data_IF_317489650515
#
_entry.id   IF_317489650515
#
_cell.length_a   1.000
_cell.length_b   1.000
_cell.length_c   1.000
_cell.angle_alpha   90.00
_cell.angle_beta   90.00
_cell.angle_gamma   90.00
#
_symmetry.space_group_name_H-M   'P 1'
#
loop_
_entity.id
_entity.type
_entity.pdbx_description
1 polymer ?
#
# COMPACT_ATOMS: atom_id res chain seq x y z
N UNK A 1 -0.48 19.55 2.73
CA UNK A 1 0.26 19.88 1.59
C UNK A 1 -0.72 18.91 0.62
N UNK A 2 -0.01 19.04 -0.74
CA UNK A 2 -1.02 17.76 -1.88
C UNK A 2 -0.79 16.47 -1.22
N UNK A 3 -1.83 15.66 -1.52
CA UNK A 3 -1.72 14.51 -1.75
C UNK A 3 -1.32 13.61 -2.68
N UNK A 4 -0.33 12.54 -3.01
CA UNK A 4 -0.06 11.82 -4.14
C UNK A 4 -1.27 10.64 -4.01
N UNK A 5 -2.12 11.10 -5.60
CA UNK A 5 -3.17 9.79 -5.82
C UNK A 5 -2.32 9.12 -6.32
N UNK A 6 -2.31 7.45 -6.09
CA UNK A 6 -1.80 6.54 -6.62
C UNK A 6 -2.51 5.28 -7.02
N UNK A 7 -2.59 4.74 -8.15
CA UNK A 7 -3.53 3.55 -8.27
C UNK A 7 -2.29 2.59 -8.99
N UNK A 8 -2.94 1.51 -8.58
CA UNK A 8 -2.61 0.08 -8.37
C UNK A 8 -2.75 -0.69 -9.72
N UNK A 9 -2.18 -0.94 -10.85
CA UNK A 9 -2.34 -2.11 -11.47
C UNK A 9 -1.39 -3.61 -11.13
N UNK A 10 -2.58 -4.24 -10.99
CA UNK A 10 -2.38 -5.40 -10.26
C UNK A 10 -1.95 -5.40 -9.05
N UNK A 11 -2.48 -6.00 -8.23
CA UNK A 11 -2.64 -6.39 -6.42
C UNK A 11 -1.88 -7.09 -6.13
N UNK A 12 -1.21 -7.63 -6.28
CA UNK A 12 0.04 -8.74 -5.88
C UNK A 12 0.67 -8.38 -4.80
N UNK A 13 1.65 -9.89 -4.27
CA UNK A 13 2.80 -9.46 -3.38
C UNK A 13 3.41 -7.50 -2.78
N UNK A 14 3.86 -7.77 -3.88
CA UNK A 14 4.80 -6.02 -4.00
C UNK A 14 3.42 -4.91 -3.39
N UNK A 15 2.54 -5.22 -3.91
CA UNK A 15 1.10 -4.39 -4.22
C UNK A 15 0.78 -4.26 -2.74
N UNK A 16 0.83 -5.79 -1.65
CA UNK A 16 0.26 -5.75 -0.54
C UNK A 16 1.21 -5.33 0.71
N UNK A 17 2.51 -5.63 0.32
CA UNK A 17 3.70 -4.91 1.00
C UNK A 17 3.79 -3.21 1.02
N UNK A 18 3.50 -3.10 0.05
CA UNK A 18 3.39 -1.26 -0.42
C UNK A 18 2.72 -0.64 0.27
N UNK A 19 0.99 -1.37 0.16
CA UNK A 19 0.18 -0.95 0.99
C UNK A 19 0.37 -0.47 2.24
N UNK A 20 0.67 -1.81 2.86
CA UNK A 20 0.69 -1.79 4.30
C UNK A 20 2.47 -0.92 4.86
N UNK A 21 3.20 -1.07 4.21
CA UNK A 21 4.33 0.36 4.29
C UNK A 21 3.49 1.72 4.57
N UNK A 22 3.09 1.98 3.42
CA UNK A 22 2.35 3.26 3.67
C UNK A 22 1.78 3.42 4.77
N UNK A 23 0.60 2.91 4.61
CA UNK A 23 -0.12 2.85 6.11
C UNK A 23 0.68 2.68 7.64
N UNK A 24 1.85 2.01 7.82
CA UNK A 24 2.48 2.01 8.83
C UNK A 24 3.04 3.67 9.30
N UNK A 25 3.29 3.97 8.01
CA UNK A 25 4.62 5.34 7.62
C UNK A 25 2.85 6.68 8.46
N UNK A 26 1.99 6.46 7.83
CA UNK A 26 0.90 7.23 8.49
C UNK A 26 0.47 6.91 9.83
N UNK A 27 0.83 5.64 10.51
CA UNK A 27 1.04 5.48 11.80
C UNK A 27 1.96 6.66 12.85
N UNK A 28 2.74 6.65 11.72
CA UNK A 28 3.93 7.66 12.30
C UNK A 28 4.86 6.72 13.05
N UNK A 29 5.04 5.28 12.45
CA UNK A 29 5.65 4.38 13.10
C UNK A 29 6.97 4.27 11.84
N UNK A 30 7.95 4.28 12.71
CA UNK A 30 9.29 3.94 12.59
C UNK A 30 9.66 3.00 11.19
N UNK A 31 10.18 2.76 10.34
CA UNK A 31 10.02 1.58 9.30
C UNK A 31 11.42 1.92 9.45
N UNK A 32 12.33 0.60 9.59
CA UNK A 32 13.62 -0.13 9.62
C UNK A 32 14.33 0.36 8.44
N UNK A 33 13.53 0.16 7.07
CA UNK A 33 14.39 0.37 5.77
C UNK A 33 13.91 1.93 5.88
N UNK A 34 15.17 2.90 5.41
CA UNK A 34 15.26 3.95 5.52
C UNK A 34 14.63 4.43 4.09
N UNK A 35 14.82 3.80 2.55
CA UNK A 35 13.55 4.22 1.54
C UNK A 35 12.26 4.69 1.99
N UNK A 36 11.38 4.55 3.29
CA UNK A 36 10.70 4.91 3.79
C UNK A 36 10.54 5.57 4.83
N UNK A 37 11.64 6.20 5.03
CA UNK A 37 12.19 7.31 5.88
C UNK A 37 12.24 9.16 5.55
N UNK A 38 12.60 8.80 4.18
CA UNK A 38 12.93 9.71 3.13
C UNK A 38 12.30 10.44 2.45
N UNK A 39 12.02 11.75 2.99
CA UNK A 39 11.39 12.92 2.36
C UNK A 39 11.97 13.05 0.62
N UNK A 40 11.32 12.88 -0.30
CA UNK A 40 11.49 13.35 -1.77
C UNK A 40 10.87 14.25 -2.03
N UNK A 41 11.40 15.27 -2.44
CA UNK A 41 11.39 16.54 -2.97
C UNK A 41 9.82 16.97 -2.47
N UNK A 42 9.70 17.15 -1.08
CA UNK A 42 8.82 17.42 -0.15
C UNK A 42 7.89 16.90 -0.34
N UNK A 43 7.42 15.27 -0.67
CA UNK A 43 6.49 14.22 -0.48
C UNK A 43 7.31 13.26 0.68
N UNK A 44 6.40 12.70 1.84
CA UNK A 44 6.89 11.45 2.23
C UNK A 44 5.79 10.45 1.60
N UNK A 45 5.94 8.90 2.18
CA UNK A 45 5.47 8.10 1.81
C UNK A 45 3.95 8.76 2.67
N UNK A 46 3.90 8.73 3.70
CA UNK A 46 2.54 9.36 4.48
C UNK A 46 1.87 9.75 3.55
N UNK A 47 1.99 10.80 2.05
CA UNK A 47 1.06 11.65 1.35
C UNK A 47 0.93 11.22 0.67
N UNK A 48 0.95 9.68 0.19
CA UNK A 48 0.41 8.60 -0.69
C UNK A 48 -0.72 8.40 -0.11
N UNK A 49 -1.98 8.36 -1.23
CA UNK A 49 -3.08 8.09 -1.13
C UNK A 49 -3.63 6.59 -2.20
N UNK A 50 -4.03 5.85 -1.84
CA UNK A 50 -4.57 5.15 -2.83
C UNK A 50 -6.15 5.79 -3.32
N UNK A 51 -6.24 5.37 -4.97
CA UNK A 51 -7.64 6.18 -4.92
C UNK A 51 -8.12 5.04 -6.29
N UNK A 52 -7.34 3.92 -6.59
CA UNK A 52 -7.59 2.84 -7.35
C UNK A 52 -7.07 1.78 -7.39
N UNK A 53 -7.44 0.55 -7.75
CA UNK A 53 -7.02 -0.63 -7.76
C UNK A 53 -7.21 -1.48 -8.92
N UNK A 54 -6.49 -2.16 -9.78
CA UNK A 54 -6.87 -3.23 -10.96
C UNK A 54 -6.02 -4.20 -10.89
N UNK A 55 -7.41 -4.94 -10.98
CA UNK A 55 -6.81 -6.77 -11.05
C UNK A 55 -7.78 -7.28 -12.05
N UNK A 56 -7.15 -8.58 -12.33
CA UNK A 56 -7.72 -9.81 -13.15
C UNK A 56 -8.37 -11.14 -12.35
N UNK A 57 -7.73 -10.84 -10.99
CA UNK A 57 -8.16 -12.51 -9.90
C UNK A 57 -9.67 -11.92 -9.35
N UNK A 58 -10.22 -12.90 -9.75
CA UNK A 58 -11.67 -13.03 -8.99
C UNK A 58 -11.81 -13.33 -7.64
N UNK A 59 -11.02 -13.64 -6.72
CA UNK A 59 -10.03 -13.48 -5.44
C UNK A 59 -9.97 -12.06 -5.27
N UNK A 60 -10.09 -10.74 -6.43
CA UNK A 60 -9.64 -9.53 -5.76
C UNK A 60 -10.82 -8.25 -6.05
N UNK A 61 -11.17 -9.10 -7.38
CA UNK A 61 -12.14 -7.99 -8.24
C UNK A 61 -13.03 -7.51 -7.13
N UNK A 62 -13.61 -5.95 -7.22
CA UNK A 62 -14.83 -6.13 -6.48
C UNK A 62 -14.78 -6.01 -4.77
N UNK A 63 -13.82 -6.31 -4.21
CA UNK A 63 -13.49 -6.25 -2.57
C UNK A 63 -12.61 -4.89 -3.10
N UNK A 64 -12.48 -4.42 -1.19
CA UNK A 64 -12.22 -3.46 -1.27
C UNK A 64 -10.64 -3.62 -0.70
N UNK A 65 -9.85 -2.29 -1.45
CA UNK A 65 -8.36 -2.54 -1.17
C UNK A 65 -7.73 -3.34 0.20
N UNK A 66 -7.87 -2.83 1.21
CA UNK A 66 -7.64 -3.68 2.04
C UNK A 66 -8.07 -4.88 2.19
N UNK A 67 -8.95 -5.51 1.47
CA UNK A 67 -9.01 -7.00 1.45
C UNK A 67 -8.58 -7.79 0.43
N UNK A 68 -8.30 -7.22 -0.44
CA UNK A 68 -7.64 -7.23 -1.78
C UNK A 68 -5.43 -7.78 -1.94
N UNK A 69 -5.52 -7.11 -1.02
CA UNK A 69 -4.07 -7.42 -0.67
C UNK A 69 -3.96 -8.53 0.50
N UNK A 70 -4.95 -9.08 0.89
CA UNK A 70 -4.46 -10.54 1.40
C UNK A 70 -5.49 -11.45 0.99
N UNK A 71 -6.33 -11.15 -0.21
CA UNK A 71 -6.98 -12.31 -0.88
C UNK A 71 -5.90 -13.01 -1.55
N UNK A 72 -5.72 -14.64 -1.66
CA UNK A 72 -5.24 -15.31 -2.34
C UNK A 72 -4.68 -15.02 -3.57
N UNK A 73 -3.94 -15.20 -4.51
CA UNK A 73 -2.04 -15.52 -4.12
C UNK A 73 -1.48 -15.28 -2.96
N UNK A 74 -1.64 -14.24 -2.92
CA UNK A 74 -0.58 -13.04 -2.26
C UNK A 74 -0.65 -14.03 -0.75
N UNK A 75 0.84 -13.98 -0.28
CA UNK A 75 1.36 -14.28 0.82
C UNK A 75 2.37 -13.40 1.43
N UNK A 76 2.01 -12.45 1.73
CA UNK A 76 3.07 -11.31 2.32
C UNK A 76 2.33 -11.41 3.10
N UNK A 77 3.04 -11.44 4.44
CA UNK A 77 2.50 -11.32 5.95
C UNK A 77 2.17 -10.34 6.28
N UNK A 78 0.78 -10.44 7.33
CA UNK A 78 0.07 -9.20 7.98
C UNK A 78 1.09 -8.40 8.94
N UNK A 79 1.25 -7.69 8.70
CA UNK A 79 2.45 -6.56 9.26
C UNK A 79 2.18 -5.28 9.76
N UNK A 80 0.73 -5.13 9.28
CA UNK A 80 0.03 -3.78 9.44
C UNK A 80 -1.67 -3.99 9.14
N UNK A 81 -2.02 -3.17 10.46
CA UNK A 81 -3.68 -3.06 10.05
C UNK A 81 -4.36 -1.91 9.32
N UNK A 82 -4.68 -2.45 7.94
CA UNK A 82 -5.29 -1.40 7.19
C UNK A 82 -6.55 -0.86 7.19
#
# INVERSE_FOLDING_TARGET
MSKIKVALAGVGNIAAFFVQVIMLSKQGKKLENPIFEHELCGYRPSDIEFVAAFDVSREKVGRDLAEAIFAKPNLVPRFCEI
#
